data_IF_260661471614
#
_entry.id   IF_260661471614
#
_cell.length_a   1.000
_cell.length_b   1.000
_cell.length_c   1.000
_cell.angle_alpha   90.00
_cell.angle_beta   90.00
_cell.angle_gamma   90.00
#
_symmetry.space_group_name_H-M   'P 1'
#
loop_
_entity.id
_entity.type
_entity.pdbx_description
1 polymer ?
#
# COMPACT_ATOMS: atom_id res chain seq x y z
N UNK A 1 8.41 9.96 12.64
CA UNK A 1 7.49 10.45 12.03
C UNK A 1 6.40 10.48 12.95
N UNK A 2 6.16 9.82 13.31
CA UNK A 2 4.98 9.89 14.37
C UNK A 2 4.51 10.77 15.18
N UNK A 3 5.99 11.33 15.67
CA UNK A 3 5.92 12.88 16.39
C UNK A 3 5.52 13.72 15.56
N UNK A 4 6.04 14.23 14.27
CA UNK A 4 5.78 15.17 14.10
C UNK A 4 4.32 15.14 12.66
N UNK A 5 3.46 13.72 13.04
CA UNK A 5 2.09 13.36 12.37
C UNK A 5 1.45 14.14 13.94
N UNK A 6 1.89 13.77 15.04
CA UNK A 6 0.85 13.75 16.14
C UNK A 6 0.93 15.46 16.69
N UNK A 7 2.12 16.25 16.18
CA UNK A 7 2.83 17.66 16.12
C UNK A 7 1.59 18.51 15.31
N UNK A 8 1.67 17.74 14.23
CA UNK A 8 1.26 18.30 13.08
C UNK A 8 -0.95 17.95 13.31
N UNK A 9 -1.39 17.18 14.08
CA UNK A 9 -2.81 16.83 14.56
C UNK A 9 -2.79 18.24 15.80
N UNK A 10 -1.86 18.19 15.68
CA UNK A 10 -2.04 19.34 16.93
C UNK A 10 -3.24 19.57 18.23
N UNK A 11 -3.82 18.15 18.61
CA UNK A 11 -4.39 18.41 19.79
C UNK A 11 -3.78 17.93 20.93
N UNK A 12 -2.37 17.82 21.12
CA UNK A 12 -1.77 17.37 22.52
C UNK A 12 -1.72 15.94 22.97
N UNK A 13 -2.21 15.56 21.81
CA UNK A 13 -1.86 13.79 21.55
C UNK A 13 -0.76 13.43 21.86
N UNK A 14 -0.47 11.95 22.32
CA UNK A 14 0.91 11.33 22.05
C UNK A 14 1.06 10.76 20.77
N UNK A 15 1.95 10.81 20.58
CA UNK A 15 2.41 10.08 19.04
C UNK A 15 1.94 8.87 19.25
N UNK A 16 0.90 8.27 17.69
CA UNK A 16 0.62 6.91 17.60
C UNK A 16 1.49 5.97 16.81
N UNK A 17 1.22 4.55 16.69
CA UNK A 17 1.93 4.09 15.69
C UNK A 17 1.08 4.28 14.59
N UNK A 18 1.75 3.93 13.41
CA UNK A 18 1.09 3.68 12.20
C UNK A 18 0.02 2.75 11.69
N UNK A 19 -1.17 3.23 11.31
CA UNK A 19 -2.18 1.68 11.19
C UNK A 19 -1.57 0.56 10.71
N UNK A 20 -0.54 0.40 9.93
CA UNK A 20 0.14 -0.49 9.06
C UNK A 20 1.77 -0.43 9.43
N UNK A 21 2.37 -1.52 8.79
CA UNK A 21 3.59 -1.61 9.03
C UNK A 21 4.34 -0.90 7.59
N UNK A 22 3.78 0.68 7.16
CA UNK A 22 4.30 1.49 6.54
C UNK A 22 5.41 1.43 5.99
N UNK A 23 6.23 1.32 6.95
CA UNK A 23 8.40 1.04 6.96
C UNK A 23 8.27 0.29 6.15
N UNK A 24 8.14 -0.88 7.08
CA UNK A 24 8.30 -2.24 5.96
C UNK A 24 8.00 -2.61 4.55
N UNK A 25 6.45 -2.02 4.63
CA UNK A 25 5.92 -2.20 3.00
C UNK A 25 6.81 -1.46 2.55
N UNK A 26 7.14 -0.11 2.17
CA UNK A 26 7.73 0.85 1.33
C UNK A 26 9.39 0.61 1.55
N UNK A 27 9.98 0.15 2.37
CA UNK A 27 11.08 -0.44 2.12
C UNK A 27 11.64 -1.96 1.18
N UNK A 28 10.13 -3.07 1.54
CA UNK A 28 10.31 -4.11 0.53
C UNK A 28 9.70 -3.73 -0.80
N UNK A 29 8.70 -2.77 -1.26
CA UNK A 29 9.19 -2.27 -2.58
C UNK A 29 10.41 -1.50 -2.92
N UNK A 30 10.44 -0.38 -2.54
CA UNK A 30 11.79 0.00 -2.87
C UNK A 30 12.93 -0.92 -2.74
N UNK A 31 13.01 -1.87 -2.43
CA UNK A 31 13.83 -2.90 -2.26
C UNK A 31 13.79 -3.98 -3.90
N UNK A 32 12.54 -3.88 -3.86
CA UNK A 32 11.86 -4.85 -5.30
C UNK A 32 12.34 -4.20 -6.29
N UNK A 33 11.98 -2.66 -6.45
CA UNK A 33 12.53 -1.56 -7.73
C UNK A 33 14.18 -1.79 -7.69
N UNK A 34 14.45 -1.72 -6.50
CA UNK A 34 15.96 -1.70 -6.49
C UNK A 34 16.42 -2.79 -7.69
N UNK A 35 15.93 -3.91 -6.83
CA UNK A 35 16.39 -5.29 -7.86
C UNK A 35 16.41 -5.68 -9.28
N UNK A 36 14.87 -4.81 -9.37
CA UNK A 36 14.76 -5.17 -11.13
C UNK A 36 15.69 -3.77 -11.83
N UNK A 37 15.86 -3.03 -11.11
CA UNK A 37 17.00 -2.08 -11.70
C UNK A 37 17.82 -2.78 -11.81
N UNK A 38 18.79 -3.11 -10.86
CA UNK A 38 19.75 -3.84 -10.91
C UNK A 38 20.21 -5.10 -12.10
N UNK A 39 19.01 -5.88 -12.01
CA UNK A 39 19.01 -6.92 -12.91
C UNK A 39 18.97 -6.47 -14.34
N UNK A 40 18.24 -5.32 -14.41
CA UNK A 40 18.17 -4.67 -15.90
C UNK A 40 19.50 -4.46 -16.45
N UNK A 41 20.16 -3.43 -15.31
CA UNK A 41 21.84 -3.09 -15.60
C UNK A 41 22.32 -3.96 -15.70
N UNK A 42 22.61 -5.43 -15.21
CA UNK A 42 23.30 -6.02 -15.25
C UNK A 42 23.25 -6.74 -16.60
N UNK A 43 21.83 -6.78 -17.27
CA UNK A 43 21.40 -7.20 -18.59
C UNK A 43 22.14 -6.38 -19.46
N UNK A 44 22.11 -4.81 -19.40
CA UNK A 44 22.25 -3.99 -20.43
C UNK A 44 23.84 -3.62 -20.24
N UNK A 45 24.38 -3.84 -19.13
CA UNK A 45 25.81 -3.08 -19.04
C UNK A 45 26.86 -4.21 -18.34
N UNK A 46 25.88 -5.04 -17.64
CA UNK A 46 27.01 -5.99 -17.23
C UNK A 46 27.14 -6.24 -15.83
N UNK A 47 28.13 -6.20 -15.31
CA UNK A 47 28.53 -6.62 -13.61
C UNK A 47 27.78 -7.36 -12.81
N UNK A 48 27.83 -6.69 -11.60
CA UNK A 48 27.22 -7.20 -10.27
C UNK A 48 27.11 -5.58 -9.54
N UNK A 49 25.45 -5.72 -8.90
CA UNK A 49 25.12 -4.45 -8.54
C UNK A 49 24.38 -4.95 -7.19
N UNK A 50 24.50 -4.17 -6.00
CA UNK A 50 24.38 -3.80 -4.95
C UNK A 50 22.78 -2.95 -4.82
N UNK A 51 22.20 -3.32 -3.98
CA UNK A 51 20.44 -2.61 -3.71
C UNK A 51 20.84 -2.73 -2.16
N UNK A 52 21.35 -1.06 -1.33
CA UNK A 52 20.77 -1.18 0.13
C UNK A 52 19.43 -0.46 0.35
N UNK A 53 18.90 -0.72 0.78
CA UNK A 53 17.61 -0.31 1.37
C UNK A 53 17.75 -0.39 3.13
N UNK A 54 16.90 0.74 4.06
CA UNK A 54 17.11 0.94 5.40
C UNK A 54 15.61 1.36 5.79
N UNK A 55 14.96 0.89 6.76
CA UNK A 55 13.54 1.58 7.26
C UNK A 55 13.68 3.11 7.60
N UNK A 56 15.10 3.15 8.25
CA UNK A 56 15.20 4.73 8.11
C UNK A 56 15.39 5.69 7.12
N UNK A 57 15.86 5.14 6.14
CA UNK A 57 15.33 5.69 4.38
C UNK A 57 14.87 5.78 4.19
N UNK A 58 13.11 4.82 4.38
CA UNK A 58 11.93 4.75 3.89
C UNK A 58 11.10 6.06 4.85
N UNK A 59 11.88 5.81 6.06
CA UNK A 59 11.32 7.04 7.12
C UNK A 59 10.87 8.35 6.46
N UNK A 60 12.48 8.33 6.24
CA UNK A 60 13.18 10.22 5.67
C UNK A 60 12.42 10.35 3.66
N UNK A 61 12.24 9.15 3.36
CA UNK A 61 11.45 9.44 2.12
C UNK A 61 9.67 9.92 2.17
N UNK A 62 9.32 9.55 2.81
CA UNK A 62 7.91 9.13 3.15
C UNK A 62 7.69 10.69 4.44
N UNK A 63 8.61 11.02 4.74
CA UNK A 63 8.57 12.70 5.44
C UNK A 63 8.92 13.55 4.41
N UNK A 64 9.57 13.70 3.56
CA UNK A 64 9.69 14.40 2.38
C UNK A 64 8.95 14.62 1.22
N UNK A 65 7.72 13.69 1.26
CA UNK A 65 6.58 14.05 0.55
C UNK A 65 5.70 15.09 1.17
N UNK A 66 5.75 15.63 2.05
CA UNK A 66 5.07 16.68 2.48
C UNK A 66 4.32 16.46 3.41
N UNK A 67 3.48 17.35 4.18
CA UNK A 67 2.11 17.02 5.01
C UNK A 67 1.47 17.82 4.22
N UNK A 68 -0.09 17.74 4.31
CA UNK A 68 -1.31 18.55 4.62
C UNK A 68 -1.40 20.01 5.16
N UNK A 69 -2.51 21.00 4.89
CA UNK A 69 -2.01 21.96 5.94
C UNK A 69 -2.97 21.91 7.50
N UNK A 70 -2.04 21.96 8.48
CA UNK A 70 -2.80 21.74 9.97
C UNK A 70 -3.60 20.45 10.45
N UNK A 71 -4.71 20.65 10.36
CA UNK A 71 -5.71 19.08 10.54
C UNK A 71 -6.09 18.85 9.06
N UNK A 72 -6.44 19.68 8.16
CA UNK A 72 -7.24 19.14 6.78
C UNK A 72 -6.86 17.72 6.65
N UNK A 73 -5.84 17.15 6.38
CA UNK A 73 -5.35 15.36 6.35
C UNK A 73 -6.23 14.67 7.22
N UNK A 74 -6.34 15.23 8.36
CA UNK A 74 -7.05 14.34 9.14
C UNK A 74 -8.73 14.62 9.32
N UNK A 75 -9.17 15.45 8.82
CA UNK A 75 -10.54 15.72 8.64
C UNK A 75 -11.35 15.01 7.68
N UNK A 76 -11.60 13.81 7.93
CA UNK A 76 -12.01 12.29 7.69
C UNK A 76 -13.16 11.24 8.17
N UNK A 77 -14.39 11.23 7.58
CA UNK A 77 -15.28 10.57 8.21
C UNK A 77 -14.46 9.17 8.39
N UNK A 78 -14.52 8.57 9.96
CA UNK A 78 -14.16 7.17 9.90
C UNK A 78 -15.82 6.26 9.57
N UNK A 79 -15.20 5.05 9.02
CA UNK A 79 -16.59 4.27 8.76
C UNK A 79 -16.17 3.19 9.31
N UNK A 80 -17.69 2.96 10.10
CA UNK A 80 -17.73 1.49 11.29
C UNK A 80 -18.81 0.76 10.64
N UNK A 81 -18.76 0.35 9.66
CA UNK A 81 -19.51 -0.36 8.67
C UNK A 81 -19.43 -0.34 7.41
N UNK A 82 -19.26 -1.39 7.06
CA UNK A 82 -19.49 -1.54 5.20
C UNK A 82 -20.61 -0.93 4.41
N UNK A 83 -21.30 -0.69 4.96
CA UNK A 83 -22.21 0.22 4.63
C UNK A 83 -22.65 1.69 4.47
N UNK A 84 -21.73 2.35 5.89
CA UNK A 84 -21.53 3.61 5.65
C UNK A 84 -20.58 3.92 4.33
N UNK A 85 -19.86 3.07 4.01
CA UNK A 85 -18.72 3.26 2.53
C UNK A 85 -19.51 3.68 1.38
N UNK A 86 -18.83 4.98 0.83
CA UNK A 86 -20.01 5.94 -0.37
C UNK A 86 -19.76 4.31 -1.77
N UNK A 87 -21.25 4.34 -2.69
CA UNK A 87 -20.91 2.81 -2.79
C UNK A 87 -19.76 2.64 -4.45
N UNK A 88 -19.16 4.41 -4.44
CA UNK A 88 -17.38 4.27 -5.65
C UNK A 88 -16.70 3.84 -5.23
N UNK A 89 -16.48 3.55 -3.37
CA UNK A 89 -15.38 3.06 -2.97
C UNK A 89 -15.42 1.29 -2.84
N UNK A 90 -16.57 1.25 -3.43
CA UNK A 90 -17.06 -0.22 -3.13
C UNK A 90 -16.89 -1.59 -4.52
N UNK A 91 -16.76 -2.51 -4.91
CA UNK A 91 -16.86 -3.16 -5.95
C UNK A 91 -17.79 -4.47 -5.68
N UNK A 92 -18.13 -4.85 -6.49
CA UNK A 92 -19.06 -5.88 -6.33
C UNK A 92 -18.55 -7.43 -7.53
N UNK A 93 -18.39 -8.19 -7.08
CA UNK A 93 -18.31 -9.20 -7.99
C UNK A 93 -18.26 -10.74 -7.66
N UNK A 94 -18.69 -11.35 -8.73
CA UNK A 94 -18.66 -12.90 -8.58
C UNK A 94 -17.89 -14.00 -8.08
N UNK A 95 -18.22 -14.88 -6.89
CA UNK A 95 -16.68 -15.10 -6.43
C UNK A 95 -17.18 -16.65 -6.33
N UNK A 96 -16.21 -17.26 -5.54
CA UNK A 96 -16.28 -19.03 -5.31
C UNK A 96 -16.94 -19.18 -3.85
N UNK A 97 -17.51 -18.06 -3.48
CA UNK A 97 -18.82 -18.09 -2.29
C UNK A 97 -20.06 -17.36 -2.85
N UNK A 98 -20.32 -16.89 -4.30
CA UNK A 98 -21.03 -16.04 -4.49
C UNK A 98 -20.97 -14.86 -5.04
N UNK A 99 -21.93 -13.90 -5.06
CA UNK A 99 -21.80 -12.20 -5.24
C UNK A 99 -20.93 -11.91 -4.01
N UNK A 100 -20.09 -10.72 -4.11
CA UNK A 100 -19.61 -10.59 -2.71
C UNK A 100 -19.01 -8.78 -3.29
N UNK A 101 -19.11 -7.75 -2.30
CA UNK A 101 -18.92 -6.81 -2.29
C UNK A 101 -17.76 -6.11 -1.13
N UNK A 102 -16.57 -5.42 -1.81
CA UNK A 102 -15.81 -5.31 -1.42
C UNK A 102 -15.06 -3.61 -1.46
N UNK A 103 -14.22 -3.36 -0.68
CA UNK A 103 -13.57 -2.41 -0.99
C UNK A 103 -12.54 -2.62 -2.38
N UNK A 104 -12.93 -1.45 -3.11
CA UNK A 104 -12.03 -1.56 -4.64
C UNK A 104 -10.41 -1.45 -3.98
N UNK A 105 -9.80 -1.90 -5.30
CA UNK A 105 -8.20 -1.03 -5.02
C UNK A 105 -8.43 -0.05 -5.14
N UNK A 106 -7.43 0.68 -4.39
CA UNK A 106 -7.07 2.08 -4.53
C UNK A 106 -6.35 2.83 -5.37
N UNK A 107 -5.29 2.19 -6.05
CA UNK A 107 -4.90 2.31 -6.79
C UNK A 107 -4.73 2.32 -8.36
N UNK A 108 -4.99 3.78 -8.56
CA UNK A 108 -5.49 3.69 -10.56
C UNK A 108 -4.36 4.28 -11.24
N UNK A 109 -3.96 3.27 -12.49
CA UNK A 109 -2.70 3.43 -12.86
C UNK A 109 -2.77 3.57 -15.09
N UNK A 110 -2.67 4.47 -15.57
CA UNK A 110 -2.52 4.61 -16.75
C UNK A 110 -2.38 3.77 -17.55
N UNK A 111 -3.11 3.00 -18.97
CA UNK A 111 -2.96 1.34 -19.41
C UNK A 111 -2.80 0.68 -18.50
N UNK A 112 -3.15 0.11 -17.43
CA UNK A 112 -2.83 -0.65 -16.61
C UNK A 112 -4.26 -1.30 -16.05
N UNK A 113 -4.79 -2.74 -16.14
CA UNK A 113 -5.76 -2.66 -14.93
C UNK A 113 -5.15 -3.48 -13.55
N UNK A 114 -5.65 -2.31 -13.16
CA UNK A 114 -5.23 -2.56 -11.76
C UNK A 114 -6.56 -3.77 -10.86
N UNK A 115 -6.51 -4.00 -10.22
CA UNK A 115 -7.80 -5.45 -8.89
C UNK A 115 -7.04 -6.58 -8.87
N UNK A 116 -7.93 -7.39 -8.59
CA UNK A 116 -7.54 -8.64 -8.07
C UNK A 116 -8.29 -9.71 -9.30
N UNK A 117 -6.98 -10.59 -9.59
CA UNK A 117 -7.35 -11.45 -11.18
C UNK A 117 -8.04 -12.95 -10.61
N UNK A 118 -7.27 -13.35 -9.19
CA UNK A 118 -8.13 -14.27 -8.21
C UNK A 118 -9.20 -14.10 -7.34
N UNK A 119 -10.04 -14.04 -7.43
CA UNK A 119 -11.28 -13.90 -6.47
C UNK A 119 -11.03 -14.63 -5.25
N UNK A 120 -11.79 -14.91 -4.19
CA UNK A 120 -12.09 -15.41 -2.90
C UNK A 120 -12.61 -16.71 -3.01
N UNK A 121 -12.50 -17.92 -2.83
CA UNK A 121 -13.14 -19.34 -2.93
C UNK A 121 -12.62 -20.24 -2.02
N UNK A 122 -13.61 -21.06 -1.87
CA UNK A 122 -13.57 -21.97 -0.65
C UNK A 122 -11.75 -22.52 -0.35
N UNK A 123 -11.51 -22.28 0.61
CA UNK A 123 -9.99 -23.12 0.64
C UNK A 123 -9.68 -24.94 0.20
N UNK A 124 -8.92 -25.08 -0.77
CA UNK A 124 -8.66 -25.91 -0.93
C UNK A 124 -9.28 -26.29 -2.44
N UNK A 125 -9.51 -25.14 -3.12
CA UNK A 125 -10.35 -25.15 -4.58
C UNK A 125 -9.27 -25.00 -5.86
N UNK A 126 -7.88 -24.26 -4.93
CA UNK A 126 -6.79 -24.49 -6.12
C UNK A 126 -6.29 -25.53 -6.70
N UNK A 127 -6.26 -25.22 -8.02
CA UNK A 127 -5.19 -26.81 -8.60
C UNK A 127 -3.75 -26.33 -8.12
N UNK A 128 -3.37 -27.40 -7.74
CA UNK A 128 -2.30 -27.58 -7.42
C UNK A 128 -1.04 -27.54 -8.35
N UNK A 129 -0.60 -25.87 -8.92
CA UNK A 129 0.24 -25.84 -10.29
C UNK A 129 2.00 -25.06 -8.95
N UNK A 130 3.07 -25.96 -9.82
CA UNK A 130 4.00 -25.09 -9.51
C UNK A 130 4.18 -23.90 -10.50
N UNK A 131 4.68 -23.10 -10.00
CA UNK A 131 4.98 -21.83 -11.09
C UNK A 131 6.72 -22.00 -11.64
#
# INVERSE_FOLDING_TARGET
MNVSEAEHYGAGEVARPTCCQALDHAAGYFLAAGIMAALYKQATEGGSWEVNVSLAGAMKYLRSLGQYEGRSGFDTKDYTCTEDVPPEYLETRETGFGEMTAVRHSASIEGVQVGWDIMPKPLGSDEKKFF
#
